data_IF_299860322217
#
_entry.id   IF_299860322217
#
_cell.length_a   1.000
_cell.length_b   1.000
_cell.length_c   1.000
_cell.angle_alpha   90.00
_cell.angle_beta   90.00
_cell.angle_gamma   90.00
#
_symmetry.space_group_name_H-M   'P 1'
#
loop_
_entity.id
_entity.type
_entity.pdbx_description
1 polymer ?
#
# COMPACT_ATOMS: atom_id res chain seq x y z
N UNK A 1 -20.21 17.61 -2.05
CA UNK A 1 -19.87 16.74 -2.01
C UNK A 1 -19.34 16.42 -0.10
N UNK A 2 -20.40 15.38 0.60
CA UNK A 2 -20.56 15.72 2.17
C UNK A 2 -19.99 14.54 3.00
N UNK A 3 -18.63 14.31 2.41
CA UNK A 3 -17.61 12.94 3.41
C UNK A 3 -16.59 13.54 4.01
N UNK A 4 -15.87 12.99 5.26
CA UNK A 4 -15.44 13.30 5.41
C UNK A 4 -13.92 12.98 4.86
N UNK A 5 -12.98 13.34 4.70
CA UNK A 5 -11.58 13.29 4.19
C UNK A 5 -9.96 13.34 5.34
N UNK A 6 -8.83 12.66 4.58
CA UNK A 6 -8.33 12.62 5.23
C UNK A 6 -7.64 14.19 6.47
N UNK A 7 -8.33 15.10 5.82
CA UNK A 7 -7.96 16.57 6.37
C UNK A 7 -8.67 16.42 7.31
N UNK A 8 -9.70 16.00 7.63
CA UNK A 8 -11.07 16.15 8.83
C UNK A 8 -10.48 15.33 10.18
N UNK A 9 -9.41 14.45 10.06
CA UNK A 9 -9.40 13.77 10.53
C UNK A 9 -8.30 13.73 11.35
N UNK A 10 -7.40 13.47 12.70
CA UNK A 10 -6.62 13.62 13.12
C UNK A 10 -5.98 12.08 12.88
N UNK A 11 -4.87 12.07 12.41
CA UNK A 11 -3.79 11.16 11.89
C UNK A 11 -2.53 10.50 12.84
N UNK A 12 -2.22 11.09 13.51
CA UNK A 12 -1.15 11.31 14.56
C UNK A 12 -0.83 9.93 15.48
N UNK A 13 0.54 9.22 15.06
CA UNK A 13 0.67 8.43 15.96
C UNK A 13 -0.64 6.75 15.41
N UNK A 14 -1.66 7.07 14.45
CA UNK A 14 -2.39 6.54 14.32
C UNK A 14 -1.91 5.52 13.26
N UNK A 15 -2.31 3.88 13.22
CA UNK A 15 -2.23 3.28 12.18
C UNK A 15 -3.43 3.36 11.11
N UNK A 16 -2.84 4.02 9.75
CA UNK A 16 -4.02 4.06 8.76
C UNK A 16 -4.32 3.61 7.48
N UNK A 17 -6.02 2.58 7.20
CA UNK A 17 -5.69 1.60 6.16
C UNK A 17 -5.91 2.40 5.25
N UNK A 18 -5.19 2.39 4.50
CA UNK A 18 -5.94 3.37 2.37
C UNK A 18 -6.03 2.34 2.24
N UNK A 19 -7.05 2.35 1.55
CA UNK A 19 -7.21 1.51 -0.40
C UNK A 19 -6.56 2.51 -1.40
N UNK A 20 -5.80 1.86 -2.35
CA UNK A 20 -5.58 2.05 -3.33
C UNK A 20 -5.54 1.63 -4.35
N UNK A 21 -5.54 2.25 -5.45
CA UNK A 21 -5.30 1.44 -6.89
C UNK A 21 -4.15 1.36 -7.38
N UNK A 22 -3.93 0.16 -7.15
CA UNK A 22 -2.02 -0.10 -7.33
C UNK A 22 -2.28 -1.47 -8.70
N UNK A 23 -3.75 -1.52 -9.41
CA UNK A 23 -3.75 -2.19 -10.23
C UNK A 23 -3.64 -1.47 -11.80
N UNK A 24 -1.98 -1.91 -12.12
CA UNK A 24 -1.03 -1.78 -13.09
C UNK A 24 -0.50 -2.46 -13.76
N UNK A 25 -0.29 -2.02 -15.13
CA UNK A 25 0.04 -2.96 -16.31
C UNK A 25 1.61 -3.48 -15.44
N UNK A 26 1.89 -4.94 -16.17
CA UNK A 26 3.01 -5.76 -15.70
C UNK A 26 3.49 -6.25 -17.42
N UNK A 27 4.65 -6.44 -17.19
CA UNK A 27 5.65 -7.11 -18.19
C UNK A 27 7.03 -8.03 -17.18
N UNK A 28 6.80 -9.07 -17.74
CA UNK A 28 8.63 -9.52 -17.18
C UNK A 28 8.54 -9.76 -15.50
N UNK A 29 7.67 -9.90 -14.65
CA UNK A 29 7.20 -8.70 -12.98
C UNK A 29 7.86 -7.65 -12.91
N UNK A 30 7.76 -6.35 -13.58
CA UNK A 30 8.28 -5.28 -13.45
C UNK A 30 7.19 -4.21 -13.79
N UNK A 31 6.70 -3.07 -13.42
CA UNK A 31 5.82 -2.36 -13.47
C UNK A 31 5.91 -1.56 -14.55
N UNK A 32 5.08 -1.87 -15.99
CA UNK A 32 5.71 -0.88 -17.41
C UNK A 32 4.93 0.46 -16.78
N UNK A 33 4.02 0.90 -16.47
CA UNK A 33 3.69 2.36 -16.35
C UNK A 33 2.96 2.46 -14.39
N UNK A 34 3.80 3.33 -14.28
CA UNK A 34 3.69 3.79 -12.55
C UNK A 34 2.64 4.97 -12.47
N UNK A 35 1.67 5.68 -13.52
CA UNK A 35 0.81 6.57 -13.16
C UNK A 35 -0.14 6.22 -12.39
N UNK A 36 -0.57 5.15 -12.10
CA UNK A 36 -1.49 4.92 -10.71
C UNK A 36 -0.61 4.89 -9.32
N UNK A 37 0.26 4.59 -9.28
CA UNK A 37 1.09 4.47 -7.87
C UNK A 37 1.49 5.59 -8.02
N UNK A 38 1.95 6.68 -8.67
CA UNK A 38 2.11 7.85 -8.62
C UNK A 38 0.90 8.76 -7.88
N UNK A 39 -0.05 8.35 -8.60
CA UNK A 39 -1.33 9.12 -8.55
C UNK A 39 -1.77 9.50 -7.13
N UNK A 40 -1.25 8.15 -6.36
CA UNK A 40 -1.79 7.74 -4.76
C UNK A 40 -0.90 8.60 -3.59
N UNK A 41 0.51 8.85 -4.27
CA UNK A 41 1.76 9.70 -3.14
C UNK A 41 0.98 10.61 -2.61
N UNK A 42 0.44 11.81 -3.41
CA UNK A 42 0.07 12.56 -1.98
C UNK A 42 -0.93 12.42 -0.80
N UNK A 43 -1.69 11.47 -0.75
CA UNK A 43 -2.41 10.85 -0.03
C UNK A 43 -1.39 10.39 0.90
N UNK A 44 -0.55 9.59 0.52
CA UNK A 44 0.45 8.53 1.55
C UNK A 44 1.38 9.56 1.80
N UNK A 45 1.76 10.85 1.65
CA UNK A 45 3.07 11.42 1.75
C UNK A 45 2.07 12.28 2.87
N UNK A 46 0.71 13.00 2.64
CA UNK A 46 0.08 13.48 3.56
C UNK A 46 -0.01 12.69 4.74
N UNK A 47 -0.37 12.20 5.22
CA UNK A 47 -0.56 10.67 6.32
C UNK A 47 1.11 10.42 6.81
N UNK A 48 1.85 10.19 6.01
CA UNK A 48 3.05 10.30 6.78
C UNK A 48 4.02 11.87 7.80
N UNK A 49 3.61 12.44 6.69
CA UNK A 49 3.96 14.19 7.50
C UNK A 49 3.15 14.43 8.22
N UNK A 50 1.94 13.87 8.66
CA UNK A 50 1.31 14.04 9.98
C UNK A 50 1.32 13.10 10.78
N UNK A 51 2.31 12.05 10.59
CA UNK A 51 2.95 11.13 12.02
C UNK A 51 2.01 9.99 11.91
N UNK A 52 1.40 9.43 10.78
CA UNK A 52 0.62 8.38 10.40
C UNK A 52 1.51 7.31 10.50
N UNK A 53 1.44 5.87 10.63
CA UNK A 53 1.79 4.65 10.37
C UNK A 53 0.74 4.08 8.98
N UNK A 54 0.89 3.97 7.80
CA UNK A 54 0.46 3.94 6.94
C UNK A 54 0.68 2.29 6.10
N UNK A 55 -0.98 1.69 6.18
CA UNK A 55 -0.84 0.45 6.06
C UNK A 55 -1.72 0.24 4.52
N UNK A 56 -1.57 -0.11 3.04
CA UNK A 56 -1.73 0.09 2.32
C UNK A 56 -2.10 -1.34 1.33
N UNK A 57 -3.54 -1.49 0.94
CA UNK A 57 -4.34 -2.45 0.42
C UNK A 57 -4.49 -2.14 -1.42
N UNK A 58 -4.29 -2.73 -2.35
CA UNK A 58 -4.80 -2.62 -3.24
C UNK A 58 -5.42 -3.89 -4.10
N UNK A 59 -5.38 -4.23 -5.03
CA UNK A 59 -5.60 -5.55 -6.32
C UNK A 59 -4.99 -5.19 -7.04
N UNK A 60 -4.64 -6.08 -7.62
CA UNK A 60 -3.55 -6.27 -9.44
C UNK A 60 -4.48 -7.35 -9.97
N UNK A 61 -4.65 -7.28 -11.18
CA UNK A 61 -5.69 -7.48 -12.27
C UNK A 61 -6.66 -8.98 -11.40
N UNK A 62 -6.93 -9.80 -12.41
CA UNK A 62 -7.99 -11.01 -11.57
C UNK A 62 -7.69 -12.43 -11.44
N UNK A 63 -6.59 -12.10 -10.01
CA UNK A 63 -6.39 -13.84 -10.02
C UNK A 63 -8.22 -14.60 -9.88
N UNK A 64 -7.62 -16.17 -10.16
CA UNK A 64 -8.79 -16.70 -10.36
C UNK A 64 -9.57 -17.12 -9.01
N UNK A 65 -8.73 -18.35 -8.75
CA UNK A 65 -9.04 -19.19 -7.67
C UNK A 65 -8.00 -19.00 -6.44
N UNK A 66 -6.83 -18.66 -6.73
CA UNK A 66 -6.05 -18.76 -5.58
C UNK A 66 -4.76 -17.61 -5.93
N UNK A 67 -3.81 -17.34 -4.76
CA UNK A 67 -2.84 -16.70 -5.17
C UNK A 67 -2.23 -16.86 -6.45
N UNK A 68 -2.00 -16.08 -7.13
CA UNK A 68 -1.06 -16.52 -8.70
C UNK A 68 0.54 -15.11 -8.17
N UNK A 69 1.51 -15.88 -8.75
CA UNK A 69 2.99 -15.19 -8.60
C UNK A 69 2.62 -13.58 -9.62
N UNK A 70 2.04 -14.06 -10.73
CA UNK A 70 1.99 -12.86 -11.52
C UNK A 70 0.67 -11.95 -10.98
N UNK A 71 0.24 -12.17 -10.46
CA UNK A 71 -0.87 -10.90 -9.46
C UNK A 71 0.13 -10.68 -8.22
N UNK A 72 1.27 -10.35 -7.82
CA UNK A 72 1.68 -10.20 -6.57
C UNK A 72 2.10 -8.93 -6.72
N UNK A 73 1.92 -7.96 -5.19
CA UNK A 73 2.44 -6.89 -4.88
C UNK A 73 3.98 -6.21 -5.02
N UNK A 74 4.69 -7.26 -5.28
CA UNK A 74 6.15 -7.18 -4.94
C UNK A 74 6.55 -5.86 -5.60
N UNK A 75 6.34 -5.81 -7.12
CA UNK A 75 7.46 -4.97 -7.97
C UNK A 75 6.30 -3.56 -7.97
N UNK A 76 4.94 -3.53 -7.50
CA UNK A 76 4.27 -2.27 -7.46
C UNK A 76 5.23 -1.72 -5.56
N UNK A 77 5.20 -3.03 -4.96
CA UNK A 77 6.26 -2.10 -3.72
C UNK A 77 7.36 -1.55 -3.13
N UNK A 78 7.48 -2.61 -4.73
CA UNK A 78 9.63 -2.02 -4.70
C UNK A 78 9.04 -0.30 -5.90
N UNK A 79 8.36 -0.57 -6.38
CA UNK A 79 8.51 0.89 -7.28
C UNK A 79 7.58 1.97 -6.32
N UNK A 80 6.68 1.58 -5.53
CA UNK A 80 6.94 2.79 -4.72
C UNK A 80 7.50 3.20 -3.11
N UNK A 81 8.72 2.08 -3.10
CA UNK A 81 9.29 2.58 -2.23
C UNK A 81 10.69 3.28 -2.87
N UNK A 82 10.60 3.38 -4.05
CA UNK A 82 11.68 4.25 -5.02
C UNK A 82 11.09 5.53 -5.10
N UNK A 83 9.71 5.24 -5.59
CA UNK A 83 9.39 7.04 -5.54
C UNK A 83 9.26 7.87 -4.30
N UNK A 84 8.94 6.90 -3.17
CA UNK A 84 8.69 7.67 -1.79
C UNK A 84 10.24 8.04 -1.21
N UNK A 85 11.27 7.56 -1.93
CA UNK A 85 12.75 7.62 -1.34
C UNK A 85 12.57 6.98 0.41
N UNK A 86 12.03 5.72 0.17
CA UNK A 86 11.67 5.07 1.90
C UNK A 86 11.86 3.77 1.48
N UNK A 87 11.84 2.72 2.45
CA UNK A 87 11.45 1.41 2.90
C UNK A 87 9.65 1.37 3.00
N UNK A 88 9.12 0.48 1.76
CA UNK A 88 7.87 0.18 2.19
C UNK A 88 8.43 -1.96 1.91
N UNK A 89 7.27 -2.34 3.33
CA UNK A 89 7.44 -3.33 3.64
C UNK A 89 6.28 -4.13 3.12
N UNK A 90 6.60 -4.79 2.02
CA UNK A 90 5.71 -5.54 1.71
C UNK A 90 5.04 -7.05 2.39
N UNK A 91 4.21 -7.26 2.21
CA UNK A 91 3.41 -8.89 3.09
C UNK A 91 2.88 -9.88 2.37
N UNK A 92 3.21 -10.96 2.40
CA UNK A 92 2.73 -12.25 1.58
C UNK A 92 1.36 -12.73 1.70
N UNK A 93 0.59 -11.63 2.91
CA UNK A 93 -0.95 -12.06 3.40
C UNK A 93 -1.27 -10.75 3.49
N UNK A 94 -2.90 -10.64 3.27
CA UNK A 94 -3.75 -9.91 3.89
C UNK A 94 -4.41 -9.71 4.84
N UNK A 95 -4.28 -10.95 5.96
CA UNK A 95 -4.74 -10.90 7.14
C UNK A 95 -4.05 -11.91 7.77
N UNK A 96 -4.36 -12.38 9.10
CA UNK A 96 -3.77 -13.63 9.79
C UNK A 96 -2.40 -12.85 10.67
N UNK A 97 -1.63 -13.63 11.45
CA UNK A 97 -0.98 -13.38 12.42
C UNK A 97 0.13 -12.74 12.45
N UNK A 98 0.62 -12.94 11.16
CA UNK A 98 2.07 -12.22 10.63
C UNK A 98 2.14 -10.79 10.42
N UNK A 99 0.55 -10.91 9.85
CA UNK A 99 0.38 -9.48 9.30
C UNK A 99 -0.16 -8.84 10.40
N UNK A 100 -1.01 -9.26 11.56
CA UNK A 100 -1.23 -8.27 12.88
C UNK A 100 -0.17 -8.20 13.05
N UNK A 101 1.17 -9.07 13.68
CA UNK A 101 2.42 -8.89 14.43
C UNK A 101 2.80 -7.56 13.59
N UNK A 102 3.27 -7.78 12.30
CA UNK A 102 3.65 -6.45 11.21
C UNK A 102 3.07 -4.82 11.72
N UNK A 103 2.01 -5.16 12.00
CA UNK A 103 1.27 -3.54 11.93
C UNK A 103 1.41 -3.44 13.24
N UNK A 104 1.57 -4.48 14.44
CA UNK A 104 0.95 -4.13 16.02
C UNK A 104 2.67 -3.41 16.01
N UNK A 105 3.89 -3.82 15.07
CA UNK A 105 5.37 -3.35 15.36
C UNK A 105 5.64 -1.64 14.77
N UNK A 106 4.67 -1.30 13.84
CA UNK A 106 4.69 -0.31 13.17
C UNK A 106 5.10 1.30 14.32
N UNK A 107 5.85 1.83 13.93
CA UNK A 107 6.16 3.49 14.38
C UNK A 107 5.61 4.74 13.08
N UNK A 108 5.02 5.55 13.75
CA UNK A 108 4.87 6.87 13.07
C UNK A 108 5.79 6.95 11.60
N UNK A 109 5.61 7.01 10.39
CA UNK A 109 6.39 6.90 9.02
C UNK A 109 6.74 6.04 8.43
N UNK A 110 5.69 4.26 9.03
CA UNK A 110 6.59 3.31 8.75
C UNK A 110 5.01 3.25 7.17
N UNK A 111 5.36 2.29 6.46
CA UNK A 111 4.55 2.54 5.20
C UNK A 111 4.51 0.61 5.19
N UNK A 112 3.65 -0.44 5.39
CA UNK A 112 3.26 -1.29 4.87
C UNK A 112 2.54 -1.57 3.86
N UNK A 113 2.82 -2.43 2.69
CA UNK A 113 1.90 -2.72 1.30
C UNK A 113 1.65 -4.17 1.80
N UNK A 114 -0.04 -4.65 1.99
CA UNK A 114 -0.17 -5.94 2.16
C UNK A 114 0.34 -6.07 0.64
N UNK A 115 -0.70 -7.86 0.84
CA UNK A 115 -0.56 -8.44 -0.55
C UNK A 115 -1.74 -8.29 -1.10
N UNK A 116 -2.01 -8.58 -2.45
CA UNK A 116 -3.17 -8.30 -3.62
C UNK A 116 -4.11 -8.94 -2.34
N UNK A 117 -5.85 -8.22 -2.58
CA UNK A 117 -6.73 -8.21 -1.88
C UNK A 117 -7.62 -9.07 -2.85
N UNK A 118 -7.06 -9.89 -4.09
CA UNK A 118 -8.15 -10.75 -4.47
C UNK A 118 -7.51 -12.43 -4.86
#
# INVERSE_FOLDING_TARGET
MNKKTIKDVDVNGKRVLVRVDFNVPMENGEVTDDRRIRAALPTIQYLLDNGAAVILMSHLGRPKDAPDPKFQLDAAGQRLSELLDRPVKKLDDTIGPDVKSAVMTMSPGDVILLENTR
#
